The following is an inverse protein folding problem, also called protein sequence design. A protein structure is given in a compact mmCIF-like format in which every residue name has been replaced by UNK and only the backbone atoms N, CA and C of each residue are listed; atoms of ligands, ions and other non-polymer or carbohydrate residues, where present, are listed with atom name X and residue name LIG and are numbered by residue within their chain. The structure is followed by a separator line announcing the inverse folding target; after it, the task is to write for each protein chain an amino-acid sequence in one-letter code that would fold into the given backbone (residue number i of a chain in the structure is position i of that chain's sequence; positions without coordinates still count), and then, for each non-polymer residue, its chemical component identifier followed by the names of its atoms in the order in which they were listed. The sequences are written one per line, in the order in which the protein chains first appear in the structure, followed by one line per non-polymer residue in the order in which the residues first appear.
data_IF_072974788771
#
_entry.id   IF_072974788771
#
_cell.length_a   1.000
_cell.length_b   1.000
_cell.length_c   1.000
_cell.angle_alpha   90.00
_cell.angle_beta   90.00
_cell.angle_gamma   90.00
#
_symmetry.space_group_name_H-M   'P 1'
#
loop_
_entity.id
_entity.type
_entity.pdbx_description
1 polymer ?
#
# COMPACT_ATOMS: atom_id res chain seq x y z
N UNK A 1 -1.15 25.33 -9.58
CA UNK A 1 -0.15 26.01 -9.58
C UNK A 1 1.35 25.82 -8.90
N UNK A 2 1.42 24.18 -8.38
CA UNK A 2 3.04 23.91 -8.50
C UNK A 2 4.01 23.95 -9.57
N UNK A 3 3.02 23.37 -10.91
CA UNK A 3 3.56 22.68 -12.22
C UNK A 3 3.94 24.35 -13.02
N UNK A 4 3.49 25.28 -12.77
CA UNK A 4 3.89 26.88 -13.11
C UNK A 4 5.29 27.07 -12.32
N UNK A 5 5.79 26.26 -11.30
CA UNK A 5 7.36 26.64 -11.06
C UNK A 5 7.92 25.36 -11.69
N UNK A 6 7.96 24.73 -12.67
CA UNK A 6 8.68 23.85 -13.45
C UNK A 6 9.25 23.07 -12.34
N UNK A 7 8.51 22.23 -11.89
CA UNK A 7 9.59 21.61 -10.73
C UNK A 7 10.14 20.50 -11.48
N UNK A 8 11.33 19.94 -11.30
CA UNK A 8 12.32 18.85 -11.74
C UNK A 8 11.55 17.82 -11.19
N UNK A 9 11.46 17.72 -10.10
CA UNK A 9 10.88 16.23 -9.34
C UNK A 9 9.13 15.79 -9.88
N UNK A 10 8.75 14.84 -10.17
CA UNK A 10 7.07 14.39 -10.63
C UNK A 10 6.91 14.54 -8.98
N UNK A 11 5.39 15.03 -9.47
CA UNK A 11 4.09 15.49 -9.21
C UNK A 11 3.44 14.01 -8.96
N UNK A 12 2.73 14.08 -7.86
CA UNK A 12 1.68 12.86 -7.34
C UNK A 12 0.77 13.31 -6.20
N UNK A 13 -0.20 12.71 -6.01
CA UNK A 13 -1.41 13.02 -5.05
C UNK A 13 -2.01 11.86 -4.29
N UNK A 14 -2.09 11.52 -3.48
CA UNK A 14 -2.49 9.93 -2.95
C UNK A 14 -3.84 10.07 -2.63
N UNK A 15 -4.39 9.16 -3.54
CA UNK A 15 -5.40 9.09 -3.54
C UNK A 15 -6.40 7.63 -3.02
N UNK A 16 -7.43 8.20 -1.78
CA UNK A 16 -7.37 7.04 -0.60
C UNK A 16 -8.69 6.39 -0.93
N UNK A 17 -9.37 6.95 -1.58
CA UNK A 17 -10.92 6.06 -1.13
C UNK A 17 -11.13 4.97 -1.26
N UNK A 18 -10.47 4.27 -2.65
CA UNK A 18 -10.52 3.10 -3.02
C UNK A 18 -11.58 2.95 -4.14
N UNK A 19 -11.74 4.56 -4.93
CA UNK A 19 -12.47 4.55 -5.96
C UNK A 19 -11.39 4.75 -7.40
N UNK A 20 -11.98 3.22 -8.15
CA UNK A 20 -10.68 3.59 -9.21
C UNK A 20 -11.66 3.11 -10.72
N UNK A 21 -12.98 3.39 -10.63
CA UNK A 21 -13.66 3.69 -11.72
C UNK A 21 -14.07 5.17 -12.38
N UNK A 22 -13.35 5.36 -12.87
CA UNK A 22 -13.28 7.09 -13.54
C UNK A 22 -14.99 7.66 -13.05
N UNK A 23 -16.04 6.90 -13.72
CA UNK A 23 -17.10 7.27 -13.65
C UNK A 23 -17.54 7.53 -12.07
N UNK A 24 -17.04 7.12 -11.16
CA UNK A 24 -17.93 7.12 -9.49
C UNK A 24 -16.35 7.33 -8.87
N UNK A 25 -15.56 8.47 -9.35
CA UNK A 25 -14.20 9.60 -9.10
C UNK A 25 -14.97 10.85 -8.58
N UNK A 26 -14.82 11.53 -7.56
CA UNK A 26 -14.71 12.81 -7.87
C UNK A 26 -14.28 13.46 -8.42
N UNK A 27 -14.00 15.39 -8.78
CA UNK A 27 -13.75 15.46 -9.66
C UNK A 27 -12.30 16.04 -8.82
N UNK A 28 -11.85 15.88 -7.66
CA UNK A 28 -10.63 16.38 -7.05
C UNK A 28 -9.96 14.95 -7.47
N UNK A 29 -10.73 14.20 -7.20
CA UNK A 29 -9.86 12.42 -7.61
C UNK A 29 -9.58 12.36 -8.63
N UNK A 30 -10.37 12.76 -10.12
CA UNK A 30 -10.14 12.21 -11.16
C UNK A 30 -8.65 13.68 -11.52
N UNK A 31 -8.79 15.02 -11.24
CA UNK A 31 -8.46 15.89 -11.00
C UNK A 31 -6.64 15.15 -10.56
N UNK A 32 -6.57 14.48 -9.09
CA UNK A 32 -5.19 14.01 -8.96
C UNK A 32 -5.12 13.20 -9.80
N UNK A 33 -5.32 12.07 -10.52
CA UNK A 33 -5.09 10.95 -11.26
C UNK A 33 -4.28 11.45 -12.58
N UNK A 34 -5.35 12.57 -13.16
CA UNK A 34 -4.62 13.11 -14.68
C UNK A 34 -3.72 13.97 -14.68
N UNK A 35 -3.72 14.46 -13.55
CA UNK A 35 -2.52 16.03 -13.01
C UNK A 35 -1.31 15.15 -12.77
N UNK A 36 -1.06 14.03 -12.19
CA UNK A 36 0.30 13.24 -11.73
C UNK A 36 1.01 12.72 -12.33
N UNK A 37 2.40 12.56 -12.05
CA UNK A 37 3.73 12.36 -12.84
C UNK A 37 3.61 10.94 -12.97
N UNK A 38 3.12 10.13 -11.43
CA UNK A 38 3.29 9.12 -10.95
C UNK A 38 1.77 9.16 -10.02
N UNK A 39 1.20 8.03 -10.35
CA UNK A 39 -0.27 7.23 -9.69
C UNK A 39 -0.69 6.62 -9.22
N UNK A 40 0.02 7.40 -7.63
CA UNK A 40 -0.40 7.03 -5.81
C UNK A 40 -1.29 6.69 -5.87
N UNK A 41 -2.23 5.25 -4.83
CA UNK A 41 -3.16 5.11 -4.36
C UNK A 41 -2.39 4.95 -2.85
N UNK A 42 -3.71 4.74 -2.11
CA UNK A 42 -4.08 3.83 -1.15
C UNK A 42 -4.52 2.42 -1.40
N UNK A 43 -4.41 1.48 -0.27
CA UNK A 43 -5.17 0.16 -0.68
C UNK A 43 -5.21 -1.02 0.12
N UNK A 44 -5.72 -0.80 1.18
CA UNK A 44 -5.66 -1.59 2.43
C UNK A 44 -6.76 -3.03 2.28
N UNK A 45 -7.53 -2.97 0.73
CA UNK A 45 -8.16 -4.28 0.60
C UNK A 45 -7.11 -5.70 0.22
N UNK A 46 -8.26 -6.74 0.19
CA UNK A 46 -7.90 -7.88 -0.54
C UNK A 46 -6.64 -8.14 -1.59
N UNK A 47 -6.18 -9.28 -2.26
CA UNK A 47 -5.31 -9.45 -3.11
C UNK A 47 -6.22 -9.55 -4.59
N UNK A 48 -7.89 -9.96 -4.43
CA UNK A 48 -8.43 -9.48 -5.26
C UNK A 48 -8.63 -8.06 -5.76
N UNK A 49 -9.19 -7.14 -4.96
CA UNK A 49 -9.26 -5.89 -4.94
C UNK A 49 -7.92 -4.86 -5.27
N UNK A 50 -6.82 -5.83 -4.71
CA UNK A 50 -5.40 -4.76 -5.14
C UNK A 50 -5.33 -5.04 -6.71
N UNK A 51 -5.81 -6.74 -7.79
CA UNK A 51 -5.14 -6.55 -8.75
C UNK A 51 -6.56 -5.75 -9.65
N UNK A 52 -7.48 -5.52 -8.80
CA UNK A 52 -8.46 -4.95 -10.00
C UNK A 52 -8.15 -3.32 -9.80
N UNK A 53 -8.12 -2.71 -8.75
CA UNK A 53 -7.43 -1.60 -8.33
C UNK A 53 -5.76 -0.91 -9.22
N UNK A 54 -4.83 -2.24 -9.71
CA UNK A 54 -3.97 -2.09 -10.39
C UNK A 54 -4.20 -1.91 -11.72
N UNK A 55 -5.38 -3.15 -12.63
CA UNK A 55 -5.55 -3.27 -13.91
C UNK A 55 -6.42 -1.84 -13.89
N UNK A 56 -7.12 -1.22 -13.31
CA UNK A 56 -7.42 0.44 -13.49
C UNK A 56 -6.62 1.39 -13.70
N UNK A 57 -5.76 1.13 -13.01
CA UNK A 57 -4.55 2.57 -12.30
C UNK A 57 -4.02 2.05 -13.58
N UNK A 58 -3.50 0.59 -14.39
CA UNK A 58 -2.62 0.77 -15.80
C UNK A 58 -3.11 1.60 -16.62
N UNK A 59 -4.02 1.96 -17.18
CA UNK A 59 -4.79 2.70 -18.07
C UNK A 59 -4.26 4.05 -18.31
N UNK A 60 -4.05 4.71 -16.84
CA UNK A 60 -2.99 5.68 -17.06
C UNK A 60 -1.74 5.65 -18.01
N UNK A 61 -0.83 4.62 -18.01
CA UNK A 61 0.23 4.30 -18.87
C UNK A 61 1.39 5.33 -18.13
N UNK A 62 1.32 5.32 -16.52
CA UNK A 62 2.26 6.08 -15.71
C UNK A 62 2.78 5.24 -14.51
N UNK A 63 3.95 5.26 -14.35
CA UNK A 63 4.66 4.54 -12.83
C UNK A 63 3.30 4.79 -11.87
N UNK A 64 3.19 3.70 -11.06
CA UNK A 64 2.36 3.28 -10.17
C UNK A 64 2.96 2.95 -8.66
N UNK A 65 2.55 4.10 -7.83
CA UNK A 65 2.81 3.76 -6.51
C UNK A 65 1.88 3.49 -5.47
N UNK A 66 1.81 2.28 -4.94
CA UNK A 66 0.85 2.19 -3.32
C UNK A 66 1.75 2.47 -2.22
N UNK A 67 1.12 3.72 -1.69
CA UNK A 67 1.80 4.74 -0.55
C UNK A 67 1.29 4.40 0.75
N UNK A 68 -0.02 4.01 0.88
CA UNK A 68 -0.43 3.26 1.77
C UNK A 68 -0.79 1.61 1.98
N UNK A 69 -0.55 0.38 2.22
CA UNK A 69 -0.88 -0.75 2.49
C UNK A 69 -1.14 -1.63 3.65
N UNK A 70 -0.93 -2.81 3.93
CA UNK A 70 -0.59 -3.66 5.05
C UNK A 70 -1.79 -3.76 5.80
N UNK A 71 -2.80 -4.39 5.98
CA UNK A 71 -3.93 -4.46 7.15
C UNK A 71 -3.50 -5.73 7.22
N UNK A 72 -2.80 -6.59 8.10
CA UNK A 72 -2.92 -8.12 8.56
C UNK A 72 -4.56 -8.91 8.69
N UNK A 73 -5.23 -7.92 9.09
CA UNK A 73 -6.58 -8.42 10.40
C UNK A 73 -7.51 -8.82 9.11
N UNK A 74 -7.60 -7.72 7.72
CA UNK A 74 -8.05 -7.76 6.68
C UNK A 74 -7.76 -8.68 5.39
N UNK A 75 -6.11 -9.26 5.51
CA UNK A 75 -6.15 -10.27 4.46
C UNK A 75 -5.14 -9.76 3.44
N UNK A 76 -4.70 -7.92 4.03
CA UNK A 76 -3.54 -7.64 3.07
C UNK A 76 -2.37 -7.75 3.98
N UNK A 77 -2.14 -8.36 3.71
CA UNK A 77 -0.33 -9.14 3.92
C UNK A 77 0.76 -9.13 3.17
N UNK A 78 2.09 -9.21 3.98
CA UNK A 78 3.27 -8.79 2.83
C UNK A 78 3.10 -10.06 2.15
N UNK A 79 2.77 -11.20 2.71
CA UNK A 79 3.16 -12.52 1.89
C UNK A 79 2.25 -12.49 0.34
N UNK A 80 1.01 -12.29 0.57
CA UNK A 80 -0.03 -11.69 -0.63
C UNK A 80 0.50 -10.20 -1.15
N UNK A 81 0.58 -9.26 -0.43
CA UNK A 81 0.61 -8.05 -1.61
C UNK A 81 1.67 -7.77 -1.96
N UNK A 82 2.86 -7.90 -1.50
CA UNK A 82 4.47 -7.83 -1.63
C UNK A 82 5.19 -8.20 -3.16
N UNK A 83 4.55 -9.85 -3.09
CA UNK A 83 5.13 -10.36 -4.72
C UNK A 83 4.22 -10.03 -5.92
N UNK A 84 3.03 -9.59 -5.51
CA UNK A 84 1.63 -8.87 -6.23
C UNK A 84 2.57 -7.58 -6.94
N UNK A 85 2.99 -6.82 -6.03
CA UNK A 85 3.64 -5.60 -6.02
C UNK A 85 4.30 -5.32 -6.76
N UNK A 86 5.89 -6.70 -6.07
CA UNK A 86 7.23 -6.78 -7.53
C UNK A 86 6.72 -7.42 -8.73
N UNK A 87 6.14 -8.11 -9.04
CA UNK A 87 5.00 -8.52 -10.46
C UNK A 87 4.72 -7.55 -11.29
N UNK A 88 4.19 -6.83 -10.82
CA UNK A 88 3.18 -5.77 -11.64
C UNK A 88 3.94 -4.65 -11.69
N UNK A 89 5.33 -4.40 -11.12
CA UNK A 89 6.31 -3.33 -11.12
C UNK A 89 5.66 -1.95 -10.44
N UNK A 90 4.83 -2.25 -8.69
CA UNK A 90 4.38 -1.02 -8.41
C UNK A 90 5.06 -1.03 -7.31
N UNK A 91 5.86 0.52 -7.33
CA UNK A 91 6.19 0.86 -6.24
C UNK A 91 5.35 0.78 -4.66
N UNK A 92 5.92 0.35 -3.39
CA UNK A 92 4.83 0.30 -2.76
C UNK A 92 5.61 1.05 -1.35
N UNK A 93 4.33 1.49 -0.22
CA UNK A 93 5.06 2.25 0.86
C UNK A 93 3.98 1.47 1.93
N UNK A 94 4.34 0.63 3.02
CA UNK A 94 3.14 0.55 4.00
C UNK A 94 3.32 1.11 4.69
N UNK A 95 1.87 1.10 5.54
CA UNK A 95 1.84 1.62 6.78
C UNK A 95 1.85 1.17 7.82
N UNK A 96 2.92 2.03 8.89
CA UNK A 96 3.42 1.62 10.12
C UNK A 96 4.93 1.31 9.73
N UNK A 97 5.50 1.30 10.56
CA UNK A 97 7.52 0.59 10.30
C UNK A 97 7.73 0.16 11.48
N UNK A 98 7.87 0.65 12.66
CA UNK A 98 8.21 0.43 13.97
C UNK A 98 6.69 0.51 15.58
N UNK A 99 6.14 0.03 15.70
CA UNK A 99 5.31 -0.38 16.81
C UNK A 99 5.24 1.19 17.88
N UNK A 100 4.99 1.85 18.11
CA UNK A 100 5.29 3.07 18.95
C UNK A 100 3.86 3.69 19.46
N UNK A 101 4.37 4.80 19.30
CA UNK A 101 3.51 6.16 19.80
C UNK A 101 2.20 6.07 19.44
N UNK A 102 2.23 5.88 18.02
CA UNK A 102 1.10 6.32 16.84
C UNK A 102 0.32 5.01 16.82
N UNK A 103 0.46 3.88 17.40
CA UNK A 103 -0.34 2.44 17.48
C UNK A 103 -0.88 2.16 16.18
N UNK A 104 -0.14 2.36 15.41
CA UNK A 104 0.24 1.57 14.01
C UNK A 104 -0.62 0.03 14.18
N UNK A 105 -0.02 -0.55 14.64
CA UNK A 105 -0.03 -2.13 14.98
C UNK A 105 -1.27 -2.06 15.75
N UNK A 106 -2.12 -0.97 16.42
CA UNK A 106 -3.65 -1.44 16.66
C UNK A 106 -4.54 -1.77 15.91
N UNK A 107 -5.63 -2.43 15.63
CA UNK A 107 -6.85 -2.09 14.77
C UNK A 107 -7.72 -0.89 14.54
N UNK A 108 -7.85 -0.13 14.04
CA UNK A 108 -8.59 1.09 13.14
C UNK A 108 -10.10 1.61 14.35
N UNK A 109 -10.23 2.68 14.61
CA UNK A 109 -10.96 3.00 15.68
C UNK A 109 -11.98 2.60 15.46
N UNK A 110 -12.86 2.51 14.07
CA UNK A 110 -13.90 1.52 13.62
C UNK A 110 -14.49 0.34 13.63
N UNK A 111 -12.77 -0.54 13.72
CA UNK A 111 -13.19 -1.82 14.63
C UNK A 111 -13.58 -2.12 15.90
N UNK A 112 -12.48 -1.54 16.71
CA UNK A 112 -13.18 -1.44 18.09
C UNK A 112 -14.53 -0.50 18.68
N UNK A 113 -15.35 0.10 17.35
CA UNK A 113 -16.65 0.95 17.94
C UNK A 113 -17.47 -0.51 17.45
N UNK A 114 -17.13 -1.17 16.25
CA UNK A 114 -17.68 -1.63 15.69
C UNK A 114 -17.69 -3.18 16.71
N UNK A 115 -16.70 -3.67 18.01
CA UNK A 115 -16.81 -4.84 18.50
C UNK A 115 -17.40 -4.52 19.37
N UNK A 116 -17.05 -3.11 19.93
CA UNK A 116 -18.16 -3.07 21.17
C UNK A 116 -19.51 -2.66 21.04
N UNK A 117 -19.81 -2.59 19.60
CA UNK A 117 -21.48 -2.57 19.25
C UNK A 117 -21.80 -3.92 19.60
N UNK A 118 -21.53 -5.14 18.59
CA UNK A 118 -21.30 -6.37 18.72
C UNK A 118 -20.61 -7.11 18.47
N UNK A 119 -20.26 -7.66 19.66
CA UNK A 119 -18.82 -8.27 19.74
C UNK A 119 -19.04 -9.60 19.46
N UNK A 120 -20.06 -10.34 19.01
CA UNK A 120 -20.63 -11.91 18.14
C UNK A 120 -20.03 -11.73 16.52
N UNK A 121 -20.33 -10.55 16.09
CA UNK A 121 -19.40 -10.52 14.71
C UNK A 121 -18.24 -10.50 14.68
N UNK A 122 -17.47 -10.11 15.94
CA UNK A 122 -15.84 -10.64 15.44
C UNK A 122 -15.10 -11.76 16.44
N UNK A 123 -16.13 -12.63 16.77
CA UNK A 123 -16.01 -13.99 16.97
C UNK A 123 -14.13 -14.21 16.47
N UNK A 124 -14.86 -14.36 14.91
CA UNK A 124 -13.37 -14.84 14.84
C UNK A 124 -12.29 -13.64 14.14
N UNK A 125 -12.43 -12.62 14.55
CA UNK A 125 -11.32 -11.74 14.79
C UNK A 125 -9.92 -11.69 15.30
N UNK A 126 -8.72 -11.95 15.24
CA UNK A 126 -7.90 -11.95 16.08
C UNK A 126 -7.28 -10.59 16.08
N UNK A 127 -7.25 -10.02 17.31
CA UNK A 127 -7.69 -8.63 18.21
C UNK A 127 -5.56 -8.89 18.23
N UNK A 128 -5.02 -10.25 18.25
CA UNK A 128 -3.84 -10.42 18.88
C UNK A 128 -3.03 -9.80 17.81
N UNK A 129 -3.19 -10.10 16.93
CA UNK A 129 -2.92 -9.54 15.32
C UNK A 129 -2.26 -8.19 15.28
N UNK A 130 -1.26 -7.88 14.36
CA UNK A 130 -1.15 -6.61 14.54
C UNK A 130 -1.42 -6.10 13.09
N UNK A 131 -2.57 -5.06 13.08
CA UNK A 131 -2.94 -4.38 11.32
C UNK A 131 -1.39 -4.07 10.62
N UNK A 132 -0.63 -2.83 11.58
CA UNK A 132 0.37 -2.41 10.21
C UNK A 132 1.73 -3.14 11.03
N UNK A 133 2.32 -1.77 10.89
CA UNK A 133 4.09 -2.64 11.77
C UNK A 133 4.81 -3.42 11.28
N UNK A 134 5.95 -3.43 10.97
CA UNK A 134 6.90 -4.57 10.56
C UNK A 134 7.96 -4.84 12.08
N UNK A 135 8.15 -4.11 12.67
CA UNK A 135 9.35 -3.94 13.54
C UNK A 135 8.19 -3.90 15.32
N UNK A 136 8.94 -4.52 16.12
CA UNK A 136 8.28 -4.05 17.60
C UNK A 136 9.78 -2.79 17.82
N UNK A 137 9.28 -2.59 19.21
CA UNK A 137 9.88 -1.42 19.84
C UNK A 137 11.70 -1.68 19.86
N UNK A 138 11.98 -3.27 20.03
CA UNK A 138 13.19 -3.81 20.28
C UNK A 138 13.40 -3.38 18.91
N UNK A 139 13.10 -3.59 17.70
CA UNK A 139 13.83 -3.33 16.50
C UNK A 139 14.09 -4.81 16.11
N UNK A 140 13.29 -5.65 16.38
CA UNK A 140 12.85 -7.53 16.04
C UNK A 140 12.24 -7.23 15.18
N UNK A 141 11.65 -8.06 13.83
CA UNK A 141 10.59 -8.02 13.04
C UNK A 141 9.19 -8.71 14.25
N UNK A 142 8.27 -8.08 13.52
CA UNK A 142 7.10 -8.99 13.97
C UNK A 142 6.68 -10.26 13.71
N UNK A 143 7.08 -9.91 12.29
CA UNK A 143 7.24 -11.75 12.11
C UNK A 143 8.82 -11.67 10.60
N UNK A 144 9.40 -12.42 11.00
CA UNK A 144 10.49 -12.48 10.12
C UNK A 144 10.60 -13.28 9.23
N UNK A 145 9.59 -13.67 8.62
CA UNK A 145 9.40 -14.05 6.87
C UNK A 145 8.95 -12.90 6.38
N UNK A 146 7.91 -12.04 6.67
CA UNK A 146 7.45 -10.79 6.09
C UNK A 146 8.64 -9.88 5.68
N UNK A 147 9.72 -9.81 6.58
CA UNK A 147 11.28 -9.12 6.21
C UNK A 147 11.86 -9.68 5.64
N UNK A 148 12.10 -11.01 5.49
CA UNK A 148 12.54 -11.64 4.57
C UNK A 148 12.29 -11.73 3.46
N UNK A 149 11.34 -11.74 3.13
CA UNK A 149 10.69 -11.57 2.06
C UNK A 149 10.30 -10.27 1.31
N UNK A 150 10.41 -9.55 2.04
CA UNK A 150 10.46 -7.88 1.77
C UNK A 150 11.92 -8.10 1.11
N UNK A 151 12.87 -8.24 2.32
CA UNK A 151 14.34 -8.25 1.59
C UNK A 151 14.78 -8.51 0.20
N UNK A 152 14.16 -9.87 0.02
CA UNK A 152 14.56 -10.98 -0.67
C UNK A 152 13.84 -10.09 -2.42
N UNK A 153 12.78 -10.05 -2.18
CA UNK A 153 11.62 -9.36 -3.49
C UNK A 153 12.53 -7.58 -3.75
N UNK A 154 13.24 -7.04 -2.88
CA UNK A 154 13.95 -5.87 -3.12
C UNK A 154 15.29 -5.74 -3.99
N UNK A 155 15.84 -6.86 -2.85
CA UNK A 155 17.21 -7.24 -3.70
C UNK A 155 17.34 -8.13 -5.51
N UNK A 156 15.83 -8.54 -5.85
CA UNK A 156 15.47 -9.06 -6.95
C UNK A 156 15.63 -7.88 -8.13
N UNK A 157 14.44 -6.84 -7.17
CA UNK A 157 14.40 -5.72 -8.45
C UNK A 157 15.80 -5.09 -8.39
N UNK A 158 16.05 -4.60 -7.45
CA UNK A 158 17.53 -4.17 -8.35
C UNK A 158 18.58 -5.06 -8.79
N UNK A 159 18.89 -5.98 -8.97
CA UNK A 159 19.67 -7.23 -9.89
C UNK A 159 18.90 -6.28 -11.47
N UNK A 160 17.43 -6.43 -11.16
CA UNK A 160 16.57 -6.50 -12.16
C UNK A 160 17.25 -5.13 -13.03
N UNK A 161 16.97 -4.26 -12.30
CA UNK A 161 17.09 -3.11 -12.79
C UNK A 161 18.74 -2.91 -13.30
N UNK A 162 19.16 -2.84 -12.12
CA UNK A 162 20.81 -3.12 -13.22
C UNK A 162 21.28 -3.65 -14.35
N UNK A 163 20.31 -4.66 -14.72
CA UNK A 163 20.61 -5.47 -15.92
C UNK A 163 19.97 -4.93 -17.19
N UNK A 164 18.76 -4.03 -16.63
CA UNK A 164 17.85 -2.84 -17.70
C UNK A 164 18.84 -2.30 -18.10
N UNK A 165 19.53 -1.49 -17.01
CA UNK A 165 20.67 -0.27 -17.47
C UNK A 165 22.16 -0.85 -17.90
N UNK A 166 22.55 -1.68 -18.03
CA UNK A 166 23.67 -2.61 -18.36
C UNK A 166 23.50 -3.01 -19.94
N UNK A 167 22.17 -2.66 -20.51
CA UNK A 167 21.92 -3.15 -22.00
C UNK A 167 22.01 -1.87 -22.77
N UNK A 168 23.34 -1.92 -23.62
CA UNK A 168 23.21 -1.00 -24.31
C UNK A 168 22.07 -0.45 -25.60
#
# INVERSE_FOLDING_TARGET
LLRQLDPIQPLTVGVWRGVYERENMTEIERYGFDNSDIVSYHNYGTYLQNIEAIRKLKSYGRPILNTEWLNRCGGNTVEAMFPLFYLEEIGCYNWGLVAGKYQTFEPWNNVWDGYRKNPEAYANFDFTKWFHDLYRPSLNPYDPRETELIQMLCARADANFARTQAQP
#
